data_IF_672924549200
#
_entry.id   IF_672924549200
#
_cell.length_a   1.000
_cell.length_b   1.000
_cell.length_c   1.000
_cell.angle_alpha   90.00
_cell.angle_beta   90.00
_cell.angle_gamma   90.00
#
_symmetry.space_group_name_H-M   'P 1'
#
loop_
_entity.id
_entity.type
_entity.pdbx_description
1 polymer ?
#
# COMPACT_ATOMS: atom_id res chain seq x y z
N UNK A 1 -19.92 -8.09 -12.78
CA UNK A 1 -19.43 -7.63 -11.30
C UNK A 1 -17.86 -7.21 -11.61
N UNK A 2 -17.71 -6.12 -10.98
CA UNK A 2 -16.16 -5.43 -11.02
C UNK A 2 -15.68 -5.74 -10.36
N UNK A 3 -14.44 -6.00 -10.22
CA UNK A 3 -13.22 -6.07 -9.24
C UNK A 3 -12.31 -4.99 -8.82
N UNK A 4 -11.75 -4.98 -7.72
CA UNK A 4 -10.92 -4.42 -7.11
C UNK A 4 -10.09 -4.96 -6.63
N UNK A 5 -8.58 -5.12 -6.93
CA UNK A 5 -7.59 -6.16 -6.71
C UNK A 5 -6.67 -5.08 -5.89
N UNK A 6 -6.19 -5.14 -5.03
CA UNK A 6 -5.11 -4.63 -4.38
C UNK A 6 -4.05 -5.18 -3.88
N UNK A 7 -2.89 -4.96 -4.04
CA UNK A 7 -1.39 -5.64 -3.98
C UNK A 7 -0.76 -4.79 -3.11
N UNK A 8 -0.30 -5.55 -1.79
CA UNK A 8 0.75 -4.67 -1.03
C UNK A 8 1.93 -4.94 -1.90
N UNK A 9 3.39 -4.10 -2.15
CA UNK A 9 3.99 -4.55 -2.53
C UNK A 9 5.14 -5.90 -2.32
N UNK A 10 6.05 -6.83 -2.98
CA UNK A 10 6.85 -7.95 -2.51
C UNK A 10 7.41 -7.30 -1.16
N UNK A 11 8.47 -8.31 -0.77
CA UNK A 11 8.95 -8.32 0.77
C UNK A 11 10.26 -7.06 -0.34
N UNK A 12 10.38 -5.41 0.64
CA UNK A 12 12.06 -4.53 0.26
C UNK A 12 12.80 -5.23 1.23
N UNK A 13 14.09 -4.10 0.29
CA UNK A 13 15.07 -4.89 1.23
C UNK A 13 14.90 -4.52 2.92
N UNK A 14 14.21 -3.35 3.02
CA UNK A 14 14.04 -2.59 4.50
C UNK A 14 13.34 -3.24 5.25
N UNK A 15 12.47 -4.24 4.35
CA UNK A 15 11.26 -5.09 5.08
C UNK A 15 12.03 -6.17 5.91
N UNK A 16 13.19 -6.43 4.97
CA UNK A 16 14.04 -8.00 5.84
C UNK A 16 14.92 -7.57 6.35
N UNK A 17 15.53 -6.20 6.61
CA UNK A 17 16.16 -5.50 7.31
C UNK A 17 15.53 -5.05 8.55
N UNK A 18 14.28 -5.33 8.99
CA UNK A 18 13.26 -4.66 9.44
C UNK A 18 13.62 -3.28 9.74
N UNK A 19 13.65 -2.02 8.96
CA UNK A 19 13.33 -1.21 9.09
C UNK A 19 12.40 -0.07 9.26
N UNK A 20 11.93 1.18 8.82
CA UNK A 20 11.26 1.94 9.07
C UNK A 20 11.32 2.52 7.62
N UNK A 21 10.52 2.54 6.52
CA UNK A 21 10.75 2.60 4.89
C UNK A 21 10.30 4.11 4.86
N UNK A 22 8.93 4.27 4.87
CA UNK A 22 8.12 5.33 4.41
C UNK A 22 8.56 5.74 3.03
N UNK A 23 9.02 6.75 2.63
CA UNK A 23 9.24 7.64 0.79
C UNK A 23 10.37 7.35 0.65
N UNK A 24 11.73 6.69 1.38
CA UNK A 24 12.26 6.08 0.72
C UNK A 24 12.28 5.23 -0.08
N UNK A 25 13.04 5.03 -1.16
CA UNK A 25 12.83 4.55 -2.54
C UNK A 25 13.54 3.02 -2.76
N UNK A 26 13.47 2.51 -1.56
CA UNK A 26 14.31 1.29 -1.10
C UNK A 26 13.30 0.10 -2.69
N UNK A 27 14.35 -0.61 -3.07
CA UNK A 27 13.75 -2.04 -3.42
C UNK A 27 13.50 -2.80 -3.14
N UNK A 28 13.05 -3.77 -4.12
CA UNK A 28 12.79 -5.37 -3.65
C UNK A 28 13.74 -6.08 -3.18
N UNK A 29 13.37 -6.96 -2.33
CA UNK A 29 14.23 -8.15 -1.78
C UNK A 29 13.92 -9.19 -3.06
N UNK A 30 15.27 -10.14 -2.79
CA UNK A 30 14.75 -11.46 -3.95
C UNK A 30 13.50 -12.10 -3.62
N UNK A 31 13.21 -12.42 -2.20
CA UNK A 31 12.10 -12.74 -1.87
C UNK A 31 11.03 -11.94 -2.28
N UNK A 32 10.19 -10.28 -2.53
CA UNK A 32 10.28 -9.42 -2.70
C UNK A 32 9.67 -9.87 -4.54
N UNK A 33 10.40 -9.73 -5.03
CA UNK A 33 10.48 -10.30 -6.28
C UNK A 33 9.50 -11.38 -6.58
N UNK A 34 10.05 -12.73 -5.61
CA UNK A 34 9.41 -14.29 -5.99
C UNK A 34 7.92 -13.87 -5.68
N UNK A 35 7.59 -13.29 -4.63
CA UNK A 35 6.50 -12.76 -4.33
C UNK A 35 5.93 -12.08 -5.29
N UNK A 36 6.41 -10.88 -5.60
CA UNK A 36 5.44 -10.02 -6.57
C UNK A 36 5.09 -11.51 -8.10
N UNK A 37 6.10 -11.98 -8.41
CA UNK A 37 5.78 -13.27 -9.65
C UNK A 37 4.69 -14.41 -9.20
N UNK A 38 4.76 -14.25 -8.28
CA UNK A 38 3.74 -15.47 -7.58
C UNK A 38 2.21 -14.59 -7.35
N UNK A 39 2.21 -13.33 -7.04
CA UNK A 39 0.87 -12.73 -7.12
C UNK A 39 0.56 -12.73 -9.02
N UNK A 40 0.83 -12.42 -9.75
CA UNK A 40 1.50 -12.14 -11.13
C UNK A 40 0.53 -13.84 -11.62
N UNK A 41 1.38 -14.82 -11.36
CA UNK A 41 0.52 -16.17 -11.31
C UNK A 41 -0.68 -16.82 -11.12
N UNK A 42 -0.94 -15.97 -10.02
CA UNK A 42 -2.19 -16.74 -8.86
C UNK A 42 -3.19 -15.92 -10.09
N UNK A 43 -3.00 -14.62 -10.78
CA UNK A 43 -4.06 -13.59 -11.19
C UNK A 43 -3.89 -14.24 -12.47
N UNK A 44 -3.46 -14.77 -13.09
CA UNK A 44 -3.48 -15.49 -14.04
C UNK A 44 -3.80 -16.95 -14.20
N UNK A 45 -3.66 -17.71 -13.14
CA UNK A 45 -4.16 -18.80 -13.27
C UNK A 45 -5.29 -19.07 -12.88
N UNK A 46 -6.08 -17.88 -12.10
CA UNK A 46 -7.56 -17.78 -11.75
C UNK A 46 -8.24 -16.55 -13.42
N UNK A 47 -7.65 -16.40 -14.16
CA UNK A 47 -8.09 -15.53 -15.20
C UNK A 47 -8.70 -14.75 -14.82
N UNK A 48 -8.50 -13.30 -13.97
CA UNK A 48 -8.69 -12.63 -13.49
C UNK A 48 -8.04 -11.03 -14.72
N UNK A 49 -9.20 -11.22 -15.30
CA UNK A 49 -8.67 -9.97 -16.15
C UNK A 49 -8.47 -8.76 -15.13
N UNK A 50 -7.54 -7.91 -16.23
CA UNK A 50 -7.25 -6.72 -15.55
C UNK A 50 -7.19 -5.33 -16.36
N UNK A 51 -7.98 -4.64 -16.49
CA UNK A 51 -7.99 -3.24 -17.59
C UNK A 51 -7.42 -2.00 -17.33
N UNK A 52 -7.51 -1.65 -16.10
CA UNK A 52 -6.26 -0.44 -15.97
C UNK A 52 -5.67 -1.02 -14.55
N UNK A 53 -4.23 -0.45 -14.20
CA UNK A 53 -3.54 -0.59 -13.25
C UNK A 53 -3.16 0.83 -13.09
N UNK A 54 -3.09 0.73 -11.62
CA UNK A 54 -2.56 2.17 -10.51
C UNK A 54 -1.53 1.75 -9.65
N UNK A 55 -0.15 2.62 -9.30
CA UNK A 55 0.86 2.43 -8.53
C UNK A 55 1.25 3.64 -7.72
N UNK A 56 2.24 3.41 -6.66
CA UNK A 56 2.40 4.59 -6.33
C UNK A 56 4.20 4.92 -7.10
N UNK A 57 4.54 6.47 -6.87
CA UNK A 57 6.10 6.60 -6.84
C UNK A 57 7.25 5.96 -6.28
N UNK A 58 6.56 5.04 -5.24
CA UNK A 58 7.74 4.16 -5.14
C UNK A 58 8.10 2.57 -5.62
N UNK A 59 9.36 2.88 -6.09
CA UNK A 59 10.07 1.53 -7.39
C UNK A 59 9.33 0.12 -6.21
N UNK A 60 9.88 -0.17 -5.63
CA UNK A 60 8.77 -1.59 -4.98
C UNK A 60 7.77 -1.93 -5.32
N UNK A 61 6.62 -0.82 -5.54
CA UNK A 61 5.46 -1.04 -6.13
C UNK A 61 5.24 -1.03 -7.36
N UNK A 62 6.25 -0.11 -8.45
CA UNK A 62 6.41 -0.29 -9.38
C UNK A 62 6.27 -1.46 -9.92
N UNK A 63 7.85 -2.40 -9.16
CA UNK A 63 8.53 -3.09 -9.67
C UNK A 63 7.67 -4.67 -9.54
N UNK A 64 6.49 -4.38 -8.52
CA UNK A 64 5.43 -5.24 -8.39
C UNK A 64 4.15 -5.25 -8.96
N UNK A 65 4.19 -4.50 -9.32
CA UNK A 65 3.52 -4.22 -10.33
C UNK A 65 3.85 -4.56 -11.79
N UNK A 66 4.45 -4.26 -12.31
CA UNK A 66 5.33 -4.79 -13.12
C UNK A 66 5.66 -6.14 -13.44
N UNK A 67 5.95 -6.93 -12.38
CA UNK A 67 6.18 -8.14 -12.57
C UNK A 67 4.74 -8.85 -12.68
N UNK A 68 3.41 -8.47 -11.96
CA UNK A 68 2.54 -8.92 -11.94
C UNK A 68 1.77 -8.81 -13.78
N UNK A 69 2.27 -7.59 -14.48
CA UNK A 69 1.41 -7.29 -16.07
C UNK A 69 2.16 -8.03 -16.98
N UNK A 70 3.49 -8.26 -16.19
CA UNK A 70 4.39 -9.19 -17.18
C UNK A 70 3.84 -10.89 -16.99
N UNK A 71 3.80 -11.64 -16.14
CA UNK A 71 3.25 -12.43 -16.07
C UNK A 71 1.72 -12.76 -16.95
N UNK A 72 0.94 -12.06 -16.45
CA UNK A 72 -0.62 -11.69 -17.49
C UNK A 72 -0.27 -11.45 -18.87
N UNK A 73 0.87 -11.08 -19.33
CA UNK A 73 1.17 -10.87 -20.78
C UNK A 73 0.02 -9.50 -21.31
N UNK A 74 0.38 -8.22 -20.11
CA UNK A 74 -0.19 -7.67 -20.44
C UNK A 74 0.50 -6.19 -20.80
N UNK A 75 0.34 -5.34 -21.11
CA UNK A 75 1.24 -3.89 -21.63
C UNK A 75 2.15 -3.16 -20.19
N UNK A 76 3.15 -2.71 -20.66
CA UNK A 76 3.55 -2.03 -19.32
C UNK A 76 3.06 -0.89 -18.55
N UNK A 77 1.42 -0.70 -19.02
CA UNK A 77 0.70 0.45 -19.45
C UNK A 77 0.07 0.93 -17.65
N UNK A 78 0.47 1.78 -17.12
CA UNK A 78 -0.02 1.51 -15.51
C UNK A 78 -0.15 3.30 -15.45
N UNK A 79 -0.83 3.87 -14.37
CA UNK A 79 -0.90 5.14 -13.66
C UNK A 79 -0.31 5.34 -12.66
N UNK A 80 0.85 6.33 -11.91
CA UNK A 80 1.64 6.27 -11.15
C UNK A 80 0.86 7.64 -10.09
N UNK A 81 0.88 7.40 -9.22
CA UNK A 81 0.10 8.22 -8.27
C UNK A 81 1.01 8.30 -6.61
N UNK A 82 1.26 9.52 -6.34
CA UNK A 82 2.27 10.01 -5.33
C UNK A 82 0.47 9.70 -3.81
N UNK A 83 -0.41 9.82 -4.20
CA UNK A 83 -1.14 9.86 -3.23
C UNK A 83 -1.35 8.32 -2.61
N UNK A 84 -0.63 7.50 -3.67
CA UNK A 84 -0.79 5.82 -2.93
C UNK A 84 0.57 5.10 -2.45
N UNK A 85 1.79 6.40 -2.33
CA UNK A 85 2.79 6.16 -1.45
C UNK A 85 2.55 5.77 0.08
N UNK A 86 3.73 4.67 0.75
CA UNK A 86 3.49 4.78 1.51
C UNK A 86 3.52 5.83 3.00
N UNK A 87 3.25 5.45 3.93
CA UNK A 87 2.45 6.20 5.22
C UNK A 87 4.65 7.13 5.26
N UNK A 88 4.63 8.33 5.36
CA UNK A 88 5.55 9.19 6.05
C UNK A 88 6.01 8.80 7.51
N UNK A 89 7.58 8.21 7.52
CA UNK A 89 7.37 7.73 9.22
C UNK A 89 8.10 8.73 9.76
N UNK A 90 8.08 10.06 9.23
CA UNK A 90 9.26 10.96 9.78
C UNK A 90 10.19 10.74 10.71
N UNK A 91 10.61 10.90 11.74
CA UNK A 91 12.24 10.81 12.35
C UNK A 91 12.96 9.59 12.52
N UNK A 92 11.58 8.57 12.30
CA UNK A 92 11.48 7.07 12.94
C UNK A 92 12.27 6.45 11.51
N UNK A 93 12.03 7.36 10.08
CA UNK A 93 12.89 6.99 8.69
C UNK A 93 14.01 5.82 8.62
N UNK A 94 13.85 4.86 8.02
CA UNK A 94 15.76 4.74 8.35
C UNK A 94 15.79 3.50 9.79
N UNK A 95 15.21 3.87 10.85
CA UNK A 95 15.72 3.02 11.93
C UNK A 95 14.84 1.44 12.26
N UNK A 96 15.84 0.62 12.82
CA UNK A 96 15.32 -0.39 12.71
C UNK A 96 14.08 -0.64 14.13
N UNK A 97 12.99 -1.30 13.90
CA UNK A 97 12.00 -1.12 14.70
C UNK A 97 12.29 -2.08 15.68
N UNK A 98 12.81 -3.02 16.11
CA UNK A 98 13.28 -3.63 17.57
C UNK A 98 13.99 -2.79 18.23
N UNK A 99 14.97 -1.63 17.87
CA UNK A 99 15.80 -1.32 18.77
C UNK A 99 15.30 0.40 18.76
N UNK A 100 14.06 0.30 18.15
CA UNK A 100 13.41 1.87 18.26
C UNK A 100 12.61 1.39 19.43
N UNK A 101 11.84 0.20 19.41
CA UNK A 101 10.97 -0.65 20.74
C UNK A 101 11.67 -0.21 21.99
N UNK A 102 12.57 -0.93 21.85
CA UNK A 102 13.45 -0.66 23.30
C UNK A 102 14.03 0.58 23.67
N UNK A 103 13.98 1.72 22.95
CA UNK A 103 14.42 2.95 23.04
C UNK A 103 13.16 3.56 23.48
N UNK A 104 11.83 3.54 23.01
CA UNK A 104 10.72 4.51 23.37
C UNK A 104 9.89 3.69 23.97
N UNK A 105 9.98 2.23 24.25
CA UNK A 105 8.93 1.55 24.82
C UNK A 105 7.68 0.92 23.63
N UNK A 106 7.12 0.00 24.63
CA UNK A 106 6.14 -0.81 23.56
C UNK A 106 5.14 -0.07 23.19
N UNK A 107 4.57 0.92 24.54
CA UNK A 107 3.00 1.70 24.23
C UNK A 107 3.40 2.91 22.90
N UNK A 108 4.92 4.06 23.15
CA UNK A 108 4.70 4.58 22.47
C UNK A 108 4.96 3.98 20.89
N UNK A 109 5.74 2.80 20.88
CA UNK A 109 6.28 2.30 19.34
C UNK A 109 4.77 2.13 18.62
N UNK A 110 3.52 0.99 19.82
CA UNK A 110 2.28 0.71 18.77
C UNK A 110 1.51 2.35 18.77
N UNK A 111 1.65 3.17 19.10
CA UNK A 111 1.00 4.87 19.29
C UNK A 111 1.56 4.77 17.49
N UNK A 112 3.03 5.18 17.60
CA UNK A 112 3.61 5.38 16.36
C UNK A 112 3.34 4.60 15.33
N UNK A 113 3.39 3.47 15.52
CA UNK A 113 3.39 2.48 14.40
C UNK A 113 1.96 2.47 13.90
N UNK A 114 0.85 2.32 14.71
CA UNK A 114 -0.35 1.55 14.63
C UNK A 114 -1.62 2.66 14.79
N UNK A 115 -1.85 3.78 15.63
CA UNK A 115 -2.73 4.18 15.59
C UNK A 115 -3.06 4.56 14.06
N UNK A 116 -4.59 5.63 14.45
CA UNK A 116 -5.27 5.97 13.34
C UNK A 116 -4.94 7.66 13.37
N UNK A 117 -4.47 8.02 14.80
CA UNK A 117 -4.39 9.74 14.09
C UNK A 117 -3.00 10.14 14.74
N UNK A 118 -2.08 9.32 15.65
CA UNK A 118 -0.88 9.74 15.67
C UNK A 118 0.17 9.37 14.80
N UNK A 119 0.63 10.73 14.71
CA UNK A 119 2.06 10.52 13.79
C UNK A 119 3.41 10.50 14.57
N UNK A 120 4.05 9.72 13.98
CA UNK A 120 5.82 9.98 14.46
C UNK A 120 6.03 11.44 14.61
N UNK A 121 6.79 11.52 15.27
CA UNK A 121 7.95 12.96 14.76
C UNK A 121 7.93 13.41 13.81
N UNK A 122 8.18 14.72 13.23
CA UNK A 122 8.74 14.62 11.99
C UNK A 122 10.00 14.58 11.49
N UNK A 123 10.54 14.82 10.35
CA UNK A 123 11.99 14.32 9.92
C UNK A 123 12.60 16.01 9.80
N UNK A 124 13.30 15.73 10.10
CA UNK A 124 14.43 16.86 9.87
C UNK A 124 14.47 17.60 8.28
N UNK A 125 14.47 18.54 7.98
CA UNK A 125 14.41 19.16 6.87
C UNK A 125 15.91 19.08 5.60
N UNK A 126 16.71 18.52 6.73
CA UNK A 126 18.11 18.21 6.12
C UNK A 126 18.54 16.13 6.65
N UNK A 127 17.49 15.90 6.75
CA UNK A 127 17.78 14.55 6.97
C UNK A 127 18.48 13.96 4.96
N UNK A 128 19.08 13.23 5.69
CA UNK A 128 20.21 12.15 4.47
C UNK A 128 19.28 11.13 3.62
N UNK A 129 17.78 11.48 4.35
CA UNK A 129 16.95 10.21 3.72
C UNK A 129 16.15 11.16 2.49
N UNK A 130 16.08 11.89 2.76
CA UNK A 130 15.81 12.67 1.73
C UNK A 130 15.86 12.59 0.66
N UNK A 131 16.96 12.84 0.53
CA UNK A 131 17.91 12.13 -0.78
C UNK A 131 17.77 10.70 -1.55
N UNK A 132 17.20 9.97 -0.78
CA UNK A 132 16.91 8.78 -1.04
C UNK A 132 15.56 8.95 -1.42
N UNK A 133 14.88 9.62 -1.61
CA UNK A 133 13.62 9.56 -2.08
C UNK A 133 13.42 9.28 -3.58
N UNK A 134 11.99 8.56 -4.25
CA UNK A 134 11.93 8.76 -5.26
C UNK A 134 12.13 9.82 -6.11
N UNK A 135 12.81 9.78 -7.55
CA UNK A 135 12.78 10.99 -8.36
C UNK A 135 11.51 11.93 -8.70
N UNK A 136 10.19 10.66 -8.70
CA UNK A 136 8.79 11.30 -9.87
C UNK A 136 8.49 12.05 -8.11
N UNK A 137 8.70 12.11 -6.87
CA UNK A 137 8.29 12.78 -5.71
C UNK A 137 8.61 14.53 -5.75
N UNK A 138 9.73 14.43 -7.05
CA UNK A 138 9.72 16.15 -7.70
C UNK A 138 8.63 16.75 -8.45
N UNK A 139 7.58 15.69 -8.74
CA UNK A 139 6.40 15.98 -9.42
C UNK A 139 5.48 16.21 -8.44
N UNK A 140 5.31 16.01 -7.02
CA UNK A 140 4.38 16.42 -5.87
C UNK A 140 4.25 18.05 -6.22
N UNK A 141 3.11 18.09 -6.14
CA UNK A 141 2.63 19.86 -5.63
C UNK A 141 4.05 20.57 -4.29
N UNK A 142 3.94 21.74 -4.85
CA UNK A 142 4.52 22.48 -3.40
C UNK A 142 3.73 22.12 -2.00
N UNK A 143 4.14 21.98 -0.63
CA UNK A 143 3.21 21.98 0.24
C UNK A 143 2.56 20.57 0.60
N UNK A 144 2.57 19.63 -0.33
CA UNK A 144 2.17 18.12 -0.43
C UNK A 144 3.19 17.21 0.28
N UNK A 145 4.41 17.38 0.17
CA UNK A 145 5.58 16.51 0.70
C UNK A 145 5.04 16.55 1.99
N UNK A 146 5.06 15.72 2.66
CA UNK A 146 5.14 15.61 4.13
C UNK A 146 6.13 15.41 4.96
N UNK A 147 6.23 16.12 6.21
CA UNK A 147 7.66 15.67 7.05
C UNK A 147 7.24 14.13 8.16
N UNK A 148 6.21 14.20 8.31
CA UNK A 148 5.69 13.22 8.78
C UNK A 148 3.86 12.52 8.41
N UNK A 149 3.31 11.69 8.79
CA UNK A 149 2.07 10.69 8.54
C UNK A 149 1.83 10.01 9.52
N UNK A 150 0.30 10.02 9.98
CA UNK A 150 -0.88 9.35 10.90
C UNK A 150 -0.91 8.61 9.90
N UNK A 151 -2.04 7.51 10.23
CA UNK A 151 -2.62 6.74 9.17
C UNK A 151 -3.73 7.69 8.70
N UNK A 152 -4.67 8.35 9.52
CA UNK A 152 -5.24 9.68 9.13
C UNK A 152 -5.19 10.37 7.99
N UNK A 153 -3.85 11.46 7.91
CA UNK A 153 -3.27 11.50 7.01
C UNK A 153 -3.15 11.21 5.60
N UNK A 154 -2.35 9.65 5.99
CA UNK A 154 -2.52 8.83 4.36
C UNK A 154 -3.60 8.52 4.14
N UNK A 155 -4.99 8.49 4.75
CA UNK A 155 -6.53 8.40 4.16
C UNK A 155 -6.43 9.35 3.88
N UNK A 156 -6.45 10.75 4.02
CA UNK A 156 -6.76 12.06 3.95
C UNK A 156 -6.69 12.30 2.44
N UNK A 157 -5.33 11.35 1.73
CA UNK A 157 -4.75 12.19 0.64
C UNK A 157 -5.39 10.83 -0.85
N UNK A 158 -5.19 9.20 0.42
CA UNK A 158 -5.52 8.00 -0.60
C UNK A 158 -7.11 8.05 -1.39
N UNK A 159 -8.00 8.69 -0.45
CA UNK A 159 -9.58 8.56 -0.46
C UNK A 159 -10.06 9.60 -1.50
N UNK A 160 -9.57 10.76 -1.43
CA UNK A 160 -9.84 11.42 -2.72
C UNK A 160 -9.37 10.81 -3.95
N UNK A 161 -7.96 10.43 -3.69
CA UNK A 161 -7.81 10.02 -4.92
C UNK A 161 -8.73 8.95 -5.52
N UNK A 162 -8.57 7.65 -4.50
CA UNK A 162 -9.81 6.60 -4.83
C UNK A 162 -11.27 7.24 -5.82
N UNK A 163 -11.54 8.18 -4.83
CA UNK A 163 -13.05 8.62 -4.85
C UNK A 163 -12.87 9.56 -6.21
N UNK A 164 -11.98 10.36 -6.75
CA UNK A 164 -11.52 11.25 -8.51
C UNK A 164 -11.56 10.24 -9.57
N UNK A 165 -10.63 9.18 -9.38
CA UNK A 165 -9.58 9.03 -10.28
C UNK A 165 -9.57 7.11 -10.72
N UNK A 166 -10.02 6.44 -9.57
CA UNK A 166 -10.29 5.03 -9.31
C UNK A 166 -11.70 4.22 -9.59
N UNK A 167 -12.26 5.32 -8.61
CA UNK A 167 -13.99 4.94 -8.77
C UNK A 167 -14.85 5.08 -9.93
N UNK A 168 -14.52 5.37 -10.89
CA UNK A 168 -15.34 5.83 -11.87
C UNK A 168 -14.84 4.74 -12.87
N UNK A 169 -12.95 4.26 -12.74
CA UNK A 169 -13.23 2.87 -14.03
C UNK A 169 -13.77 2.12 -13.04
N UNK A 170 -14.39 1.60 -12.14
CA UNK A 170 -14.89 0.47 -11.24
C UNK A 170 -16.72 0.89 -11.56
N UNK A 171 -17.29 1.90 -12.14
CA UNK A 171 -18.23 2.53 -12.38
C UNK A 171 -18.14 1.75 -13.61
N UNK A 172 -17.51 2.14 -14.39
CA UNK A 172 -17.19 1.67 -16.21
C UNK A 172 -17.23 0.80 -16.11
N UNK A 173 -17.27 -0.40 -15.39
CA UNK A 173 -16.97 -1.76 -15.53
C UNK A 173 -15.65 -2.15 -15.46
N UNK A 174 -14.77 -1.77 -15.18
CA UNK A 174 -13.51 -2.07 -15.71
C UNK A 174 -12.88 -2.76 -13.98
N UNK A 175 -12.15 -3.76 -14.00
CA UNK A 175 -11.15 -4.60 -13.38
C UNK A 175 -10.13 -3.46 -12.96
N UNK A 176 -9.68 -3.16 -11.84
CA UNK A 176 -8.52 -2.12 -11.51
C UNK A 176 -7.69 -2.87 -10.53
N UNK A 177 -6.33 -2.46 -10.81
CA UNK A 177 -5.03 -3.23 -9.79
C UNK A 177 -4.58 -2.24 -9.83
N UNK A 178 -4.55 -2.19 -8.08
CA UNK A 178 -3.48 -1.58 -7.41
C UNK A 178 -2.09 -2.40 -6.48
N UNK A 179 -1.14 -1.79 -6.98
CA UNK A 179 0.18 -2.41 -6.35
C UNK A 179 0.72 -0.64 -5.69
N UNK A 180 0.52 -1.21 -4.43
CA UNK A 180 0.59 0.09 -3.60
C UNK A 180 1.58 -0.36 -2.15
N UNK A 181 1.17 -0.17 -0.58
CA UNK A 181 2.12 -0.05 0.85
C UNK A 181 0.52 -0.10 1.33
N UNK A 182 1.39 -0.92 2.56
CA UNK A 182 0.30 -1.32 3.78
C UNK A 182 0.01 -0.71 4.48
N UNK A 183 0.33 0.86 4.85
CA UNK A 183 -0.52 2.18 5.23
C UNK A 183 -1.54 2.71 3.89
N UNK A 184 -0.98 2.34 2.90
CA UNK A 184 -2.41 3.42 1.62
C UNK A 184 -3.00 2.44 1.73
N UNK A 185 -2.88 0.99 1.49
CA UNK A 185 -3.73 -0.50 1.14
C UNK A 185 -5.12 0.19 2.70
N UNK A 186 -4.54 -0.13 3.70
CA UNK A 186 -5.16 -0.06 5.07
C UNK A 186 -5.78 0.94 5.00
N UNK A 187 -5.70 2.28 4.88
CA UNK A 187 -6.28 3.44 4.62
C UNK A 187 -7.79 3.63 4.06
N UNK A 188 -7.35 2.95 2.35
CA UNK A 188 -8.36 2.39 1.22
C UNK A 188 -9.14 1.54 1.71
N UNK A 189 -8.73 0.62 2.16
CA UNK A 189 -9.84 -0.46 3.27
C UNK A 189 -10.68 -0.05 4.33
N UNK A 190 -9.80 0.88 4.93
CA UNK A 190 -10.65 1.56 6.27
C UNK A 190 -11.67 2.33 5.67
N UNK A 191 -11.66 2.81 4.54
CA UNK A 191 -12.58 3.60 3.96
C UNK A 191 -13.65 2.39 3.43
N UNK A 192 -13.24 1.95 2.46
CA UNK A 192 -14.60 0.93 1.67
C UNK A 192 -15.04 -0.20 2.81
N UNK A 193 -14.62 -0.66 3.60
CA UNK A 193 -15.01 -1.54 4.57
C UNK A 193 -15.47 -0.88 6.23
N UNK A 194 -15.48 0.56 5.63
CA UNK A 194 -16.30 1.38 6.88
C UNK A 194 -15.04 1.18 8.58
N UNK A 195 -13.93 0.47 8.51
CA UNK A 195 -13.19 -0.23 9.30
C UNK A 195 -13.22 1.39 10.56
N UNK A 196 -13.78 0.89 11.83
CA UNK A 196 -13.50 1.76 13.19
C UNK A 196 -11.87 2.32 13.10
N UNK A 197 -11.77 3.15 14.26
CA UNK A 197 -10.23 3.80 14.04
C UNK A 197 -9.73 3.10 15.27
N UNK A 198 -10.44 1.96 15.82
CA UNK A 198 -9.69 1.14 17.32
C UNK A 198 -9.04 0.28 16.18
N UNK A 199 -10.36 -0.63 15.26
CA UNK A 199 -9.79 -2.23 15.03
C UNK A 199 -9.00 -1.82 13.83
N UNK A 200 -8.71 -0.38 12.48
CA UNK A 200 -7.87 -0.44 11.96
C UNK A 200 -6.78 -0.93 12.80
N UNK A 201 -6.27 -0.80 13.99
CA UNK A 201 -4.73 -0.90 14.42
C UNK A 201 -4.45 -2.64 13.97
N UNK A 202 -5.25 -3.45 14.06
CA UNK A 202 -5.48 -5.09 13.77
C UNK A 202 -5.04 -5.02 12.07
N UNK A 203 -5.68 -4.51 11.24
CA UNK A 203 -5.44 -4.80 9.70
C UNK A 203 -4.12 -4.83 9.22
N UNK A 204 -3.77 -6.25 9.03
CA UNK A 204 -2.25 -5.95 8.16
C UNK A 204 -2.73 -6.44 6.69
N UNK A 205 -2.24 -6.13 5.90
CA UNK A 205 -2.12 -6.75 4.29
C UNK A 205 -0.53 -7.28 4.03
N UNK A 206 -0.49 -8.43 3.76
CA UNK A 206 0.66 -9.87 3.50
C UNK A 206 1.29 -8.77 2.15
N UNK A 207 2.42 -8.82 2.28
CA UNK A 207 3.06 -8.07 1.42
C UNK A 207 2.88 -9.63 -0.09
N UNK A 208 3.04 -8.93 -0.95
CA UNK A 208 2.39 -9.90 -2.64
C UNK A 208 1.61 -10.95 -2.37
N UNK A 209 0.63 -10.59 -2.01
CA UNK A 209 -0.61 -11.36 -1.44
C UNK A 209 -1.83 -10.62 -2.09
N UNK A 210 -2.50 -10.35 -3.05
CA UNK A 210 -3.66 -9.90 -3.87
C UNK A 210 -4.81 -10.27 -3.00
N UNK A 211 -5.45 -9.21 -2.54
CA UNK A 211 -7.08 -8.81 -2.14
C UNK A 211 -7.71 -8.52 -3.34
N UNK A 212 -9.05 -9.76 -3.23
CA UNK A 212 -9.77 -9.24 -4.45
C UNK A 212 -10.78 -8.62 -3.51
N UNK A 213 -11.47 -7.68 -4.13
CA UNK A 213 -12.81 -7.36 -3.77
C UNK A 213 -13.98 -7.25 -4.91
N UNK A 214 -15.22 -7.60 -4.89
CA UNK A 214 -15.93 -8.40 -5.74
C UNK A 214 -17.18 -7.04 -5.69
N UNK A 215 -17.41 -5.98 -6.62
CA UNK A 215 -18.51 -5.51 -6.25
C UNK A 215 -19.78 -5.81 -7.31
N UNK A 216 -20.96 -5.91 -6.61
CA UNK A 216 -22.10 -5.57 -7.47
C UNK A 216 -22.86 -4.31 -8.33
N UNK A 217 -24.04 -3.92 -8.64
CA UNK A 217 -24.34 -2.78 -8.74
C UNK A 217 -24.48 -1.67 -8.00
N UNK A 218 -23.77 -0.57 -8.40
CA UNK A 218 -23.40 0.30 -7.49
C UNK A 218 -22.43 0.60 -6.39
N UNK A 219 -21.59 -0.65 -7.17
CA UNK A 219 -20.23 -0.58 -6.24
C UNK A 219 -20.57 -0.90 -4.35
N UNK A 220 -21.66 -1.65 -4.43
CA UNK A 220 -22.19 -2.54 -3.43
C UNK A 220 -20.86 -4.16 -3.22
N UNK A 221 -20.28 -3.44 -2.42
CA UNK A 221 -19.16 -5.03 -1.72
C UNK A 221 -20.21 -6.77 -1.77
N UNK A 222 -19.77 -7.32 -2.69
CA UNK A 222 -20.66 -8.18 -2.47
C UNK A 222 -19.05 -10.12 -1.81
N UNK A 223 -18.30 -9.72 -2.01
CA UNK A 223 -17.66 -10.62 -1.77
C UNK A 223 -16.01 -9.95 -1.61
N UNK A 224 -15.16 -10.53 -0.61
CA UNK A 224 -13.64 -10.18 -0.60
C UNK A 224 -12.98 -11.10 -0.40
N UNK A 225 -11.66 -11.16 -0.55
CA UNK A 225 -10.97 -12.47 -0.36
C UNK A 225 -9.04 -12.51 -1.03
N UNK A 226 -8.23 -12.86 -0.29
CA UNK A 226 -7.07 -13.02 -0.79
C UNK A 226 -6.79 -13.78 -1.58
N UNK A 227 -5.58 -13.86 -2.42
CA UNK A 227 -5.86 -15.19 -3.65
C UNK A 227 -5.12 -16.23 -3.22
N UNK A 228 -4.05 -16.10 -2.36
CA UNK A 228 -3.27 -16.97 -1.57
C UNK A 228 -3.86 -17.12 0.07
N UNK A 229 -4.28 -18.25 -0.26
CA UNK A 229 -5.37 -18.43 1.44
C UNK A 229 -3.78 -18.96 1.92
N UNK A 230 -3.08 -19.58 1.79
CA UNK A 230 -2.16 -20.19 2.86
C UNK A 230 -1.05 -19.37 3.32
N UNK A 231 -1.19 -17.70 2.93
CA UNK A 231 -1.00 -16.83 3.48
C UNK A 231 -1.49 -15.81 4.06
N UNK A 232 -2.97 -15.93 3.80
CA UNK A 232 -3.86 -15.33 4.38
C UNK A 232 -4.27 -15.15 5.60
N UNK A 233 -4.28 -14.42 6.81
CA UNK A 233 -4.76 -14.24 8.05
C UNK A 233 -6.06 -13.30 7.89
N UNK A 234 -6.80 -14.22 8.14
CA UNK A 234 -8.25 -13.58 7.58
C UNK A 234 -8.33 -12.03 8.21
N UNK A 235 -8.97 -11.99 6.99
CA UNK A 235 -9.44 -10.61 6.94
C UNK A 235 -10.45 -9.73 7.93
N UNK A 236 -9.83 -9.62 8.91
CA UNK A 236 -10.97 -9.72 10.79
C UNK A 236 -11.99 -8.35 9.89
N UNK A 237 -12.87 -8.37 9.04
CA UNK A 237 -14.04 -7.05 8.60
C UNK A 237 -14.80 -8.18 9.43
N UNK A 238 -14.91 -8.36 10.24
CA UNK A 238 -16.08 -8.35 11.53
C UNK A 238 -17.05 -7.21 11.71
N UNK A 239 -17.96 -6.72 10.92
CA UNK A 239 -19.17 -5.74 10.94
C UNK A 239 -19.57 -5.75 12.44
#
# INVERSE_FOLDING_TARGET
MTKLILTRHGQSIWNAENRFTGWVDVDLSDKGIEEAEKSGQIIKDLNIKIDISYTSYLKRAIKTLTSILKKNDLELKFNTAWQLNERHYGSLTGLNKEETKKKIGEDQFKKYRRSWDIAPPPMEEKSEYQTLFSPLNASIPIGMLPFTESLKDTYDRVVPFYENEIKKNLIDNKNVLISAHGNSLRALCKYLFNISDTKINELEIPTGNPLVIEFENNLVINKYYYLDKTRAKDVIFNQ
#
